data_IF_477219202874
#
_entry.id   IF_477219202874
#
_cell.length_a   1.000
_cell.length_b   1.000
_cell.length_c   1.000
_cell.angle_alpha   90.00
_cell.angle_beta   90.00
_cell.angle_gamma   90.00
#
_symmetry.space_group_name_H-M   'P 1'
#
loop_
_entity.id
_entity.type
_entity.pdbx_description
1 polymer ?
#
# COMPACT_ATOMS: atom_id res chain seq x y z
N UNK A 1 70.12 -10.62 -29.43
CA UNK A 1 69.03 -10.68 -28.39
C UNK A 1 67.75 -10.94 -29.40
N UNK A 2 67.16 -12.39 -29.23
CA UNK A 2 66.11 -12.74 -29.71
C UNK A 2 64.77 -12.14 -29.11
N UNK A 3 64.11 -11.35 -29.93
CA UNK A 3 62.92 -10.63 -29.66
C UNK A 3 62.07 -11.93 -28.61
N UNK A 4 61.66 -11.35 -27.15
CA UNK A 4 60.78 -12.16 -26.28
C UNK A 4 59.30 -12.05 -27.32
N UNK A 5 59.41 -12.99 -27.86
CA UNK A 5 57.58 -12.98 -28.71
C UNK A 5 56.57 -13.40 -27.67
N UNK A 6 56.92 -14.22 -26.88
CA UNK A 6 55.99 -14.67 -25.49
C UNK A 6 55.43 -13.47 -24.70
N UNK A 7 56.13 -12.17 -24.09
CA UNK A 7 55.80 -10.93 -23.88
C UNK A 7 54.49 -10.42 -24.45
N UNK A 8 54.65 -10.20 -25.85
CA UNK A 8 54.14 -9.53 -26.88
C UNK A 8 52.58 -10.59 -26.76
N UNK A 9 52.80 -11.48 -27.37
CA UNK A 9 51.54 -12.60 -27.28
C UNK A 9 51.08 -12.90 -25.90
N UNK A 10 51.47 -12.24 -25.04
CA UNK A 10 50.62 -12.63 -23.21
C UNK A 10 49.68 -11.41 -23.40
N UNK A 11 50.74 -10.29 -23.85
CA UNK A 11 49.50 -8.49 -23.90
C UNK A 11 48.09 -8.95 -24.81
N UNK A 12 48.36 -9.79 -25.68
CA UNK A 12 47.28 -9.33 -26.93
C UNK A 12 46.07 -10.60 -26.61
N UNK A 13 46.94 -11.86 -25.86
CA UNK A 13 45.52 -12.71 -24.98
C UNK A 13 44.96 -11.85 -23.92
N UNK A 14 45.31 -11.02 -23.19
CA UNK A 14 44.83 -10.59 -21.69
C UNK A 14 43.81 -9.36 -22.61
N UNK A 15 43.94 -8.76 -23.73
CA UNK A 15 43.04 -8.82 -24.15
C UNK A 15 41.88 -8.81 -24.56
N UNK A 16 41.69 -10.14 -25.18
CA UNK A 16 40.61 -10.68 -25.74
C UNK A 16 39.60 -11.07 -24.80
N UNK A 17 40.05 -11.17 -23.58
CA UNK A 17 39.26 -11.39 -22.19
C UNK A 17 38.34 -10.45 -22.02
N UNK A 18 38.48 -9.40 -22.27
CA UNK A 18 37.61 -8.17 -21.48
C UNK A 18 36.40 -8.38 -22.43
N UNK A 19 35.50 -9.00 -21.53
CA UNK A 19 34.20 -9.50 -21.29
C UNK A 19 33.60 -8.18 -20.51
N UNK A 20 33.01 -7.28 -21.95
CA UNK A 20 32.52 -6.22 -21.89
C UNK A 20 31.57 -6.30 -21.26
N UNK A 21 31.19 -6.47 -19.90
CA UNK A 21 29.88 -6.64 -19.08
C UNK A 21 29.04 -5.38 -19.54
N UNK A 22 27.72 -6.09 -20.32
CA UNK A 22 26.67 -4.65 -20.75
C UNK A 22 26.50 -4.37 -19.46
N UNK A 23 26.11 -3.12 -18.85
CA UNK A 23 25.77 -2.62 -17.97
C UNK A 23 23.75 -2.17 -18.76
N UNK A 24 23.32 -1.99 -17.85
CA UNK A 24 21.84 -2.21 -18.24
C UNK A 24 20.79 -2.06 -16.90
N UNK A 25 20.01 -2.20 -17.08
CA UNK A 25 18.77 -2.59 -15.83
C UNK A 25 18.54 -4.20 -15.81
N UNK A 26 18.70 -4.70 -15.22
CA UNK A 26 18.79 -6.20 -14.65
C UNK A 26 17.46 -6.17 -14.41
N UNK A 27 16.32 -5.66 -13.86
CA UNK A 27 14.99 -6.26 -12.83
C UNK A 27 14.06 -6.15 -14.50
N UNK A 28 13.89 -7.50 -14.45
CA UNK A 28 12.71 -7.90 -15.72
C UNK A 28 11.15 -7.06 -15.35
N UNK A 29 10.80 -6.33 -14.07
CA UNK A 29 9.69 -5.70 -13.98
C UNK A 29 9.81 -4.24 -14.34
N UNK A 30 11.29 -3.77 -14.90
CA UNK A 30 11.40 -2.49 -15.71
C UNK A 30 11.06 -2.38 -16.89
N UNK A 31 10.92 -0.82 -17.16
CA UNK A 31 10.54 -0.88 -18.58
C UNK A 31 11.48 -0.98 -19.74
N UNK A 32 12.64 -0.64 -19.09
CA UNK A 32 14.05 -0.45 -19.82
C UNK A 32 15.13 -1.87 -19.40
N UNK A 33 14.49 -3.28 -19.16
CA UNK A 33 14.66 -3.76 -18.50
C UNK A 33 15.72 -4.66 -19.71
N UNK A 34 16.81 -5.22 -19.49
CA UNK A 34 17.46 -5.35 -20.83
C UNK A 34 18.14 -7.41 -20.57
N UNK A 35 17.61 -8.16 -20.95
CA UNK A 35 18.26 -9.33 -20.75
C UNK A 35 19.67 -9.82 -21.01
N UNK A 36 20.36 -8.70 -21.39
CA UNK A 36 21.76 -8.92 -22.01
C UNK A 36 22.67 -8.29 -20.83
N UNK A 37 22.54 -7.06 -20.16
CA UNK A 37 22.70 -6.56 -19.03
C UNK A 37 23.35 -7.84 -18.30
N UNK A 38 24.42 -7.49 -17.96
CA UNK A 38 25.30 -8.51 -16.24
C UNK A 38 25.23 -7.59 -14.82
N UNK A 39 25.39 -6.07 -15.18
CA UNK A 39 25.20 -5.36 -14.04
C UNK A 39 24.16 -4.22 -14.07
N UNK A 40 23.57 -4.32 -12.97
CA UNK A 40 22.27 -2.81 -13.27
C UNK A 40 23.36 -1.69 -12.88
N UNK A 41 22.91 -0.60 -13.96
CA UNK A 41 23.57 0.40 -13.58
C UNK A 41 22.26 1.61 -13.05
N UNK A 42 21.20 1.00 -12.64
CA UNK A 42 20.78 1.86 -11.76
C UNK A 42 19.59 2.73 -12.54
N UNK A 43 19.60 2.94 -14.33
CA UNK A 43 18.50 3.33 -15.17
C UNK A 43 17.53 2.37 -14.77
N UNK A 44 17.12 1.61 -14.07
CA UNK A 44 16.03 0.99 -14.36
C UNK A 44 14.41 1.70 -14.40
N UNK A 45 13.87 1.97 -15.12
CA UNK A 45 12.68 2.85 -15.25
C UNK A 45 11.09 1.54 -15.06
N UNK A 46 10.56 2.18 -13.83
CA UNK A 46 9.15 1.08 -13.59
C UNK A 46 8.01 2.10 -13.99
N UNK A 47 8.14 3.14 -14.51
CA UNK A 47 6.70 3.87 -14.51
C UNK A 47 6.07 3.63 -13.23
N UNK A 48 5.91 4.01 -12.30
CA UNK A 48 5.33 4.16 -10.95
C UNK A 48 4.90 5.27 -10.27
N UNK A 49 4.26 5.78 -10.64
CA UNK A 49 3.17 6.94 -9.68
C UNK A 49 3.59 6.52 -8.08
N UNK A 50 4.38 7.20 -7.62
CA UNK A 50 4.63 7.54 -5.98
C UNK A 50 3.91 8.56 -5.35
N UNK A 51 2.95 8.75 -4.24
CA UNK A 51 2.47 9.81 -3.78
C UNK A 51 2.90 9.66 -2.22
N UNK A 52 3.65 10.58 -1.37
CA UNK A 52 3.34 10.62 -0.25
C UNK A 52 2.25 11.66 0.50
N UNK A 53 1.63 10.75 1.51
CA UNK A 53 0.47 11.49 2.58
C UNK A 53 0.48 12.02 3.75
N UNK A 54 1.72 11.09 4.35
CA UNK A 54 1.51 10.87 5.97
C UNK A 54 0.94 11.51 6.62
N UNK A 55 -0.08 11.60 6.67
CA UNK A 55 -1.16 12.10 7.59
C UNK A 55 -1.74 11.17 8.16
N UNK A 56 -2.48 11.31 9.48
CA UNK A 56 -2.85 10.36 10.86
C UNK A 56 -4.51 10.90 10.53
N UNK A 57 -5.48 10.44 10.51
CA UNK A 57 -6.83 10.37 10.65
C UNK A 57 -7.14 9.74 11.56
N UNK A 58 -7.45 10.58 13.19
CA UNK A 58 -8.47 10.53 14.30
C UNK A 58 -9.70 10.32 14.02
N UNK A 59 -10.47 9.03 14.85
CA UNK A 59 -12.10 9.54 14.59
C UNK A 59 -12.18 9.51 16.39
N UNK A 60 -12.57 11.07 16.81
CA UNK A 60 -13.33 11.12 18.20
C UNK A 60 -14.28 10.88 17.97
N UNK A 61 -15.36 9.79 18.22
CA UNK A 61 -16.76 10.15 18.34
C UNK A 61 -16.65 10.63 19.47
N UNK A 62 -18.06 11.81 19.88
CA UNK A 62 -18.07 12.95 20.38
C UNK A 62 -17.01 13.08 21.59
N UNK A 63 -16.06 14.31 21.59
CA UNK A 63 -14.94 14.03 22.56
C UNK A 63 -15.67 14.55 23.89
N UNK A 64 -17.11 15.14 24.40
CA UNK A 64 -17.97 15.16 25.50
C UNK A 64 -18.25 13.88 25.81
N UNK A 65 -17.93 12.81 25.23
CA UNK A 65 -18.86 11.93 25.48
C UNK A 65 -17.22 11.09 26.08
N UNK A 66 -16.23 11.04 25.26
CA UNK A 66 -14.89 10.28 25.98
C UNK A 66 -14.42 10.71 27.26
N UNK A 67 -14.67 12.05 27.14
CA UNK A 67 -13.88 12.74 28.45
C UNK A 67 -14.56 12.39 29.79
N UNK A 68 -16.01 12.21 29.59
CA UNK A 68 -17.07 12.17 30.67
C UNK A 68 -17.17 10.86 30.60
N UNK A 69 -16.83 9.77 30.06
CA UNK A 69 -16.85 8.47 29.70
C UNK A 69 -15.35 7.35 30.66
N UNK A 70 -16.02 6.90 32.04
CA UNK A 70 -14.71 5.75 32.59
C UNK A 70 -14.70 4.79 31.88
N UNK A 71 -15.32 4.00 31.02
CA UNK A 71 -15.10 3.19 30.18
C UNK A 71 -13.95 3.01 29.39
N UNK A 72 -13.66 1.61 29.59
CA UNK A 72 -12.31 1.06 28.86
C UNK A 72 -12.28 1.43 27.45
N UNK A 73 -12.81 1.91 27.05
CA UNK A 73 -13.43 1.80 25.64
C UNK A 73 -12.72 3.36 24.96
N UNK A 74 -13.63 4.77 26.33
CA UNK A 74 -13.20 6.05 25.90
C UNK A 74 -12.12 6.10 26.89
N UNK A 75 -10.98 5.33 27.64
CA UNK A 75 -9.68 5.66 27.89
C UNK A 75 -8.70 4.89 26.71
N UNK A 76 -9.04 4.65 25.40
CA UNK A 76 -8.17 3.95 24.56
C UNK A 76 -7.90 5.28 23.45
N UNK A 77 -7.48 6.55 24.09
CA UNK A 77 -6.64 7.17 23.33
C UNK A 77 -5.09 6.53 23.13
N UNK A 78 -5.21 5.92 22.08
CA UNK A 78 -3.83 4.90 22.44
C UNK A 78 -3.43 6.11 21.35
N UNK A 79 -3.33 6.86 20.59
CA UNK A 79 -2.57 7.74 19.89
C UNK A 79 -1.90 9.24 20.66
N UNK A 80 -2.89 9.53 21.42
CA UNK A 80 -2.93 10.64 22.22
C UNK A 80 -2.26 10.43 23.72
N UNK A 81 -2.23 9.51 24.16
CA UNK A 81 -1.20 9.25 25.56
C UNK A 81 0.08 8.44 25.01
N UNK A 82 0.20 8.10 23.88
CA UNK A 82 1.35 8.00 22.97
C UNK A 82 2.42 8.96 23.07
N UNK A 83 2.13 9.91 22.80
CA UNK A 83 2.48 11.31 22.31
C UNK A 83 3.03 11.38 20.93
N UNK A 84 2.69 10.82 20.59
CA UNK A 84 2.56 10.24 18.98
C UNK A 84 1.95 11.39 18.03
N UNK A 85 0.99 12.44 18.51
CA UNK A 85 0.34 13.11 17.37
C UNK A 85 1.02 14.78 17.23
N UNK A 86 2.09 14.95 16.53
CA UNK A 86 2.40 16.07 16.15
C UNK A 86 1.46 16.59 14.57
N UNK A 87 0.35 16.78 14.72
CA UNK A 87 -0.53 16.95 13.86
C UNK A 87 -2.43 17.58 14.22
N UNK A 88 -2.59 18.47 13.74
CA UNK A 88 -4.01 18.84 13.50
C UNK A 88 -5.11 18.28 13.41
N UNK A 89 -5.91 18.06 14.02
CA UNK A 89 -6.96 17.41 13.93
C UNK A 89 -7.75 17.20 12.91
N UNK A 90 -7.70 16.48 12.10
CA UNK A 90 -8.72 16.18 10.49
C UNK A 90 -10.00 15.24 10.80
N UNK A 91 -11.07 15.53 10.68
CA UNK A 91 -12.44 15.53 10.11
C UNK A 91 -12.67 14.35 10.36
N UNK A 92 -14.13 14.16 11.32
CA UNK A 92 -15.06 13.58 11.27
C UNK A 92 -15.27 12.79 9.50
N UNK A 93 -15.65 11.91 8.93
CA UNK A 93 -16.47 11.69 8.14
C UNK A 93 -15.76 10.67 6.93
N UNK A 94 -15.57 11.12 5.60
CA UNK A 94 -15.19 10.45 4.63
C UNK A 94 -13.93 11.10 4.04
N UNK A 95 -12.32 10.10 4.39
CA UNK A 95 -11.03 10.37 3.73
C UNK A 95 -11.46 10.22 2.05
N UNK A 96 -11.68 11.56 1.44
CA UNK A 96 -11.49 11.11 -0.21
C UNK A 96 -9.86 11.08 -0.79
N UNK A 97 -9.57 11.00 -1.79
CA UNK A 97 -8.50 9.90 -2.30
C UNK A 97 -9.18 10.37 -3.89
N UNK A 98 -7.90 10.66 -4.50
CA UNK A 98 -7.68 10.87 -5.93
C UNK A 98 -6.58 9.94 -6.21
N UNK A 99 -6.38 9.15 -6.53
CA UNK A 99 -5.43 8.01 -7.02
C UNK A 99 -4.62 8.11 -8.23
N UNK A 100 -5.39 8.23 -9.47
CA UNK A 100 -5.07 8.73 -10.82
C UNK A 100 -4.89 9.63 -10.81
N UNK A 101 -5.09 10.99 -10.47
CA UNK A 101 -4.63 12.20 -10.50
C UNK A 101 -5.77 12.77 -12.03
N UNK A 102 -6.67 12.81 -11.72
CA UNK A 102 -7.67 13.08 -12.93
C UNK A 102 -8.83 14.18 -12.96
N UNK A 103 -8.30 14.37 -11.29
CA UNK A 103 -9.74 15.60 -10.13
C UNK A 103 -11.19 14.74 -9.96
N UNK A 104 -11.20 13.34 -9.95
CA UNK A 104 -12.17 12.92 -9.61
C UNK A 104 -12.11 11.70 -8.69
N UNK A 105 -12.15 11.44 -7.67
CA UNK A 105 -12.56 10.39 -6.52
C UNK A 105 -12.52 9.28 -6.60
N UNK A 106 -11.50 8.89 -6.51
CA UNK A 106 -11.41 7.06 -6.86
C UNK A 106 -11.95 6.14 -5.52
N UNK A 107 -11.46 6.64 -4.21
CA UNK A 107 -12.00 5.89 -3.60
C UNK A 107 -12.37 6.73 -1.92
N UNK A 108 -12.88 6.44 -1.17
CA UNK A 108 -12.61 6.75 0.04
C UNK A 108 -12.90 5.92 1.41
N UNK A 109 -11.96 6.35 2.23
CA UNK A 109 -12.05 5.34 3.71
C UNK A 109 -12.82 6.23 4.75
N UNK A 110 -13.41 5.33 5.53
CA UNK A 110 -13.97 5.99 7.05
C UNK A 110 -14.04 4.75 8.02
N UNK A 111 -14.46 5.57 9.12
CA UNK A 111 -14.89 4.59 10.28
C UNK A 111 -16.22 4.84 10.42
N UNK A 112 -17.12 3.72 10.74
CA UNK A 112 -18.28 3.98 11.38
C UNK A 112 -18.71 3.38 12.69
N UNK A 113 -19.52 3.34 13.32
CA UNK A 113 -20.22 3.19 14.55
C UNK A 113 -21.17 2.10 14.04
N UNK A 114 -20.98 0.81 14.06
CA UNK A 114 -21.70 -0.79 13.59
C UNK A 114 -23.18 -0.43 14.74
N UNK A 115 -23.27 0.16 15.79
CA UNK A 115 -24.87 0.48 16.83
C UNK A 115 -25.19 1.52 15.95
N UNK A 116 -25.15 2.25 15.09
CA UNK A 116 -26.13 3.11 14.35
C UNK A 116 -26.60 2.13 13.57
N UNK A 117 -26.03 0.77 12.71
CA UNK A 117 -26.96 0.23 11.96
C UNK A 117 -27.72 -1.19 12.44
N UNK A 118 -26.76 -1.69 13.93
CA UNK A 118 -27.16 -2.54 14.35
C UNK A 118 -27.42 -2.32 16.09
N UNK A 119 -28.24 -1.59 16.55
CA UNK A 119 -28.53 -0.85 17.67
C UNK A 119 -28.27 -1.88 19.05
N UNK A 120 -28.50 -3.18 19.04
CA UNK A 120 -29.21 -4.15 20.25
C UNK A 120 -28.03 -5.34 19.60
N UNK A 121 -27.59 -5.43 18.72
CA UNK A 121 -26.68 -6.94 18.68
C UNK A 121 -25.41 -7.17 18.96
N UNK A 122 -24.23 -6.00 19.03
CA UNK A 122 -22.98 -6.10 19.34
C UNK A 122 -23.33 -6.18 20.92
N UNK A 123 -22.64 -7.38 21.25
CA UNK A 123 -21.83 -7.55 22.86
C UNK A 123 -20.99 -6.18 23.39
N UNK A 124 -21.48 -5.66 24.67
CA UNK A 124 -21.02 -4.69 25.46
C UNK A 124 -19.54 -4.68 25.14
N UNK A 125 -18.85 -5.82 25.42
CA UNK A 125 -17.64 -5.62 25.55
C UNK A 125 -16.59 -5.64 24.05
N UNK A 126 -17.41 -5.77 22.72
CA UNK A 126 -16.82 -5.48 21.68
C UNK A 126 -16.63 -3.86 21.05
N UNK A 127 -15.31 -3.83 20.49
CA UNK A 127 -15.35 -2.57 19.28
C UNK A 127 -16.67 -2.31 18.61
N UNK A 128 -16.72 -1.36 18.44
CA UNK A 128 -18.10 -0.85 17.62
C UNK A 128 -17.99 -0.53 16.53
N UNK A 129 -16.59 0.03 16.53
CA UNK A 129 -15.78 0.72 14.95
C UNK A 129 -15.72 -0.53 14.01
N UNK A 130 -16.02 0.24 12.66
CA UNK A 130 -15.62 -0.91 11.48
C UNK A 130 -14.49 0.34 11.02
N UNK A 131 -13.83 0.04 10.17
CA UNK A 131 -12.92 0.85 8.76
C UNK A 131 -13.25 0.01 7.92
N UNK A 132 -13.29 0.86 7.11
CA UNK A 132 -14.17 0.72 6.09
C UNK A 132 -12.93 1.36 4.70
N UNK A 133 -12.80 0.47 3.21
CA UNK A 133 -12.49 1.47 2.26
C UNK A 133 -13.68 1.33 1.00
N UNK A 134 -14.29 2.43 0.21
CA UNK A 134 -15.53 2.27 -0.53
C UNK A 134 -14.60 2.92 -1.56
N UNK A 135 -15.22 2.36 -3.09
CA UNK A 135 -14.40 2.85 -4.43
C UNK A 135 -15.79 2.70 -5.17
N UNK A 136 -16.03 4.44 -5.79
CA UNK A 136 -16.69 3.84 -7.46
C UNK A 136 -16.12 3.72 -8.72
N UNK A 137 -14.46 3.81 -8.55
CA UNK A 137 -13.73 3.84 -9.84
C UNK A 137 -12.88 2.67 -9.79
N UNK A 138 -12.34 2.20 -8.41
CA UNK A 138 -11.33 1.12 -8.55
C UNK A 138 -11.79 -0.04 -8.09
N UNK A 139 -10.55 -0.93 -7.73
CA UNK A 139 -11.12 -1.96 -7.13
C UNK A 139 -10.30 -2.78 -6.13
N UNK A 140 -10.52 -3.26 -4.76
CA UNK A 140 -9.79 -3.72 -4.21
C UNK A 140 -9.21 -5.58 -4.24
N UNK A 141 -8.00 -5.87 -3.66
CA UNK A 141 -7.37 -6.96 -3.40
C UNK A 141 -8.01 -7.50 -2.70
N UNK A 142 -8.51 -8.86 -3.01
CA UNK A 142 -9.36 -9.50 -1.71
C UNK A 142 -9.37 -11.13 -2.30
N UNK A 143 -8.21 -12.01 -2.09
CA UNK A 143 -7.90 -13.09 -1.96
C UNK A 143 -9.19 -13.82 -0.61
N UNK A 144 -9.42 -12.87 -0.17
CA UNK A 144 -9.80 -13.64 0.81
C UNK A 144 -11.15 -14.09 0.75
N UNK A 145 -11.83 -14.69 1.93
CA UNK A 145 -13.47 -14.66 1.54
C UNK A 145 -14.49 -13.45 2.43
N UNK A 146 -15.45 -12.79 1.98
CA UNK A 146 -16.37 -11.97 1.94
C UNK A 146 -15.62 -10.83 2.39
N UNK A 147 -15.30 -9.81 1.53
CA UNK A 147 -15.05 -8.76 1.64
C UNK A 147 -13.89 -7.69 2.24
N UNK A 148 -13.25 -8.28 2.84
CA UNK A 148 -11.75 -8.51 3.74
C UNK A 148 -10.38 -8.24 3.46
N UNK A 149 -10.08 -7.25 2.50
CA UNK A 149 -9.19 -7.56 1.81
C UNK A 149 -7.54 -7.89 2.54
N UNK A 150 -6.69 -8.16 1.24
CA UNK A 150 -5.84 -8.98 2.14
C UNK A 150 -4.60 -7.94 2.60
N UNK A 151 -4.36 -7.78 3.94
CA UNK A 151 -3.05 -7.25 4.35
C UNK A 151 -1.97 -7.21 4.31
N UNK A 152 -1.35 -7.21 2.88
CA UNK A 152 -0.56 -7.36 2.46
C UNK A 152 0.82 -6.91 3.51
N UNK A 153 2.30 -7.94 2.79
CA UNK A 153 3.43 -7.15 3.40
C UNK A 153 3.87 -6.70 2.23
N UNK A 154 5.14 -6.27 2.57
CA UNK A 154 6.29 -5.23 1.44
C UNK A 154 6.24 -6.76 0.58
N UNK A 155 6.73 -6.46 -0.84
CA UNK A 155 7.29 -7.51 -1.62
C UNK A 155 6.05 -8.46 -1.82
N UNK A 156 4.88 -8.75 -1.94
CA UNK A 156 4.03 -8.78 -1.96
C UNK A 156 3.47 -8.74 -3.71
N UNK A 157 2.98 -9.72 -4.52
CA UNK A 157 2.56 -9.33 -5.56
C UNK A 157 1.36 -8.58 -5.93
N UNK A 158 1.05 -7.55 -6.74
CA UNK A 158 0.03 -7.37 -6.87
C UNK A 158 -0.84 -7.39 -8.49
N UNK A 159 -1.14 -8.11 -9.04
CA UNK A 159 -1.22 -8.45 -10.58
C UNK A 159 -2.84 -9.17 -10.69
N UNK A 160 -2.50 -9.34 -12.30
CA UNK A 160 -4.25 -9.89 -12.79
C UNK A 160 -4.66 -11.33 -12.00
N UNK A 161 -3.47 -11.62 -11.68
CA UNK A 161 -3.76 -13.17 -10.77
C UNK A 161 -4.28 -13.68 -9.54
N UNK A 162 -4.75 -12.12 -8.78
CA UNK A 162 -5.45 -12.34 -7.76
C UNK A 162 -6.88 -12.33 -7.97
N UNK A 163 -7.76 -11.78 -6.91
CA UNK A 163 -9.08 -12.06 -6.78
C UNK A 163 -9.25 -10.45 -6.17
N UNK A 164 -10.39 -9.67 -7.21
CA UNK A 164 -10.73 -8.48 -6.95
C UNK A 164 -11.83 -8.24 -6.46
N UNK A 165 -12.50 -7.17 -5.24
CA UNK A 165 -13.48 -7.10 -5.33
C UNK A 165 -13.90 -4.95 -5.83
N UNK A 166 -14.77 -5.03 -6.73
CA UNK A 166 -15.03 -3.98 -6.93
C UNK A 166 -17.02 -3.75 -5.89
N UNK A 167 -16.88 -4.50 -4.45
CA UNK A 167 -17.82 -3.98 -3.29
C UNK A 167 -16.76 -3.09 -2.35
N UNK A 168 -17.69 -2.65 -1.30
CA UNK A 168 -16.89 -1.60 -0.29
C UNK A 168 -16.40 -3.22 0.71
N UNK A 169 -15.15 -2.55 1.05
CA UNK A 169 -13.94 -3.52 1.59
C UNK A 169 -14.07 -3.25 3.30
N UNK A 170 -14.05 -3.79 4.21
CA UNK A 170 -13.50 -3.94 5.60
C UNK A 170 -12.02 -4.39 6.17
N UNK A 171 -11.48 -3.19 6.06
CA UNK A 171 -10.18 -3.73 6.93
C UNK A 171 -9.84 -3.90 8.19
N UNK A 172 -11.33 -3.70 8.95
CA UNK A 172 -11.39 -3.87 10.45
C UNK A 172 -12.39 -3.83 11.09
N UNK A 173 -12.16 -4.60 11.61
CA UNK A 173 -14.03 -5.13 13.02
C UNK A 173 -13.56 -5.16 14.08
N UNK A 174 -15.19 -5.17 14.77
CA UNK A 174 -14.93 -5.85 15.99
C UNK A 174 -14.86 -7.80 15.58
N UNK A 175 -14.43 -8.51 16.73
CA UNK A 175 -14.07 -9.85 16.98
C UNK A 175 -12.83 -9.63 16.40
N UNK A 176 -12.00 -9.10 15.71
CA UNK A 176 -10.95 -8.80 14.76
C UNK A 176 -11.31 -9.32 13.51
N UNK A 177 -12.31 -9.31 13.12
CA UNK A 177 -12.34 -9.42 11.97
C UNK A 177 -12.27 -8.31 10.79
N UNK A 178 -11.62 -8.22 10.08
CA UNK A 178 -10.86 -7.27 8.55
C UNK A 178 -9.21 -7.88 8.99
N UNK A 179 -8.32 -7.79 8.06
CA UNK A 179 -6.93 -8.34 7.84
C UNK A 179 -5.94 -7.02 8.28
N UNK A 180 -6.71 -5.41 8.59
CA UNK A 180 -5.58 -5.14 8.89
C UNK A 180 -5.18 -3.95 10.75
N UNK A 181 -6.76 -4.92 11.03
CA UNK A 181 -6.69 -3.96 12.59
C UNK A 181 -5.94 -4.14 13.65
N UNK A 182 -5.16 -3.86 13.76
CA UNK A 182 -4.11 -4.10 15.04
C UNK A 182 -2.81 -4.72 14.38
N UNK A 183 -2.51 -4.54 13.04
CA UNK A 183 -1.17 -5.80 12.30
C UNK A 183 -0.24 -4.41 12.21
N UNK A 184 -0.20 -3.49 12.57
CA UNK A 184 0.68 -2.30 12.28
C UNK A 184 0.64 -2.01 10.68
N UNK A 185 1.33 -1.19 10.14
CA UNK A 185 1.95 -0.74 8.64
C UNK A 185 1.15 -1.99 7.36
N UNK A 186 0.64 -1.91 6.88
CA UNK A 186 0.13 -2.88 5.96
C UNK A 186 0.24 -2.48 4.33
N UNK A 187 -0.19 -2.55 3.56
CA UNK A 187 -1.02 -2.61 2.29
C UNK A 187 -1.67 -3.16 1.27
N UNK A 188 -2.60 -2.30 1.25
CA UNK A 188 -4.02 -2.36 0.81
C UNK A 188 -3.62 -2.39 -1.08
N UNK A 189 -3.93 -3.77 -1.38
CA UNK A 189 -3.85 -3.79 -3.04
C UNK A 189 -4.69 -3.04 -3.73
N UNK A 190 -4.31 -2.56 -4.67
CA UNK A 190 -5.21 -1.91 -5.29
C UNK A 190 -5.49 -2.12 -7.08
N UNK A 191 -6.39 -1.99 -7.78
CA UNK A 191 -6.32 -1.87 -9.14
C UNK A 191 -7.54 -0.73 -9.82
N UNK A 192 -6.90 0.08 -11.15
CA UNK A 192 -7.54 1.30 -11.63
C UNK A 192 -7.96 0.73 -12.87
N UNK A 193 -9.02 0.48 -13.37
CA UNK A 193 -9.23 0.27 -14.30
C UNK A 193 -9.08 1.54 -15.79
N UNK A 194 -8.33 0.70 -16.99
CA UNK A 194 -7.75 1.55 -17.72
C UNK A 194 -7.94 1.06 -19.17
N UNK A 195 -9.53 0.95 -19.64
CA UNK A 195 -9.82 0.57 -20.92
C UNK A 195 -10.32 -0.53 -21.13
N UNK A 196 -9.73 -1.89 -20.97
CA UNK A 196 -10.31 -3.34 -21.54
C UNK A 196 -8.84 -3.58 -20.21
N UNK A 197 -8.17 -3.00 -19.88
CA UNK A 197 -6.80 -3.61 -18.74
C UNK A 197 -7.10 -2.35 -17.31
N UNK A 198 -5.66 -3.16 -16.35
CA UNK A 198 -5.85 -2.48 -15.27
C UNK A 198 -4.64 -2.16 -14.77
N UNK A 199 -4.47 -1.14 -14.47
CA UNK A 199 -3.14 -0.86 -13.61
C UNK A 199 -3.21 -1.08 -12.12
N UNK A 200 -1.90 -1.58 -11.52
CA UNK A 200 -2.32 -2.24 -10.24
C UNK A 200 -1.44 -1.12 -9.12
N UNK A 201 -1.60 -1.19 -8.02
CA UNK A 201 -1.54 -0.20 -7.28
C UNK A 201 -1.48 -0.44 -5.82
N UNK A 202 -0.64 0.19 -4.63
CA UNK A 202 -0.93 0.05 -3.86
C UNK A 202 -1.21 1.14 -2.53
N UNK A 203 -2.04 0.87 -1.49
CA UNK A 203 -1.87 1.93 -0.66
C UNK A 203 -1.16 1.77 0.57
N UNK A 204 -0.25 2.35 1.31
CA UNK A 204 0.05 1.90 2.49
C UNK A 204 -0.55 2.66 3.68
N UNK A 205 -0.90 1.34 5.46
CA UNK A 205 -2.17 2.41 5.47
C UNK A 205 -1.36 1.41 6.81
N UNK A 206 -2.21 1.87 7.99
CA UNK A 206 -2.39 1.15 9.69
C UNK A 206 -3.72 1.47 10.45
N UNK A 207 -4.33 0.32 10.84
CA UNK A 207 -5.39 0.29 11.19
C UNK A 207 -5.08 0.34 12.70
N UNK A 208 -5.65 1.42 13.74
CA UNK A 208 -4.95 0.81 14.94
C UNK A 208 -6.10 -0.77 15.40
N UNK A 209 -5.58 -1.26 16.92
CA UNK A 209 -6.09 -2.60 17.38
C UNK A 209 -7.74 -2.68 17.30
N UNK A 210 -7.74 -1.08 17.76
CA UNK A 210 -9.66 -0.70 18.35
C UNK A 210 -10.40 -0.31 16.91
N UNK A 211 -10.15 -0.18 15.70
CA UNK A 211 -10.47 1.06 14.85
C UNK A 211 -11.01 2.14 14.72
N UNK A 212 -10.67 2.49 15.71
CA UNK A 212 -10.83 4.26 15.86
C UNK A 212 -9.75 5.37 14.88
N UNK A 213 -8.77 4.86 14.88
CA UNK A 213 -7.45 5.89 14.19
C UNK A 213 -7.25 4.68 12.81
N UNK A 214 -7.15 5.05 11.69
CA UNK A 214 -6.54 5.27 10.72
C UNK A 214 -5.43 6.26 10.40
N UNK A 215 -4.14 5.52 9.70
CA UNK A 215 -3.26 6.63 9.06
C UNK A 215 -2.69 6.06 7.77
N UNK A 216 -2.58 6.77 6.81
CA UNK A 216 -2.52 6.69 5.41
C UNK A 216 -1.08 7.29 5.68
N UNK A 217 -0.33 6.32 4.69
CA UNK A 217 1.92 6.80 4.85
C UNK A 217 1.78 7.55 3.44
N UNK A 218 1.23 6.67 2.35
CA UNK A 218 1.40 6.82 1.10
C UNK A 218 0.98 5.81 -0.37
N UNK A 219 1.02 6.04 -1.36
CA UNK A 219 0.29 5.10 -2.00
C UNK A 219 1.24 5.00 -3.69
N UNK A 220 1.20 3.71 -4.67
CA UNK A 220 2.05 4.07 -5.36
C UNK A 220 0.99 3.11 -6.89
N UNK A 221 0.90 3.24 -7.70
CA UNK A 221 0.65 2.42 -8.78
C UNK A 221 1.45 2.68 -10.06
N UNK A 222 1.06 1.17 -10.76
CA UNK A 222 2.11 1.60 -12.64
C UNK A 222 1.06 2.40 -12.78
N UNK A 223 1.76 3.24 -14.37
CA UNK A 223 1.16 3.86 -15.25
C UNK A 223 0.91 3.22 -16.52
N UNK A 224 1.48 2.22 -16.27
CA UNK A 224 1.47 1.00 -17.58
C UNK A 224 0.63 -0.42 -17.17
N UNK A 225 -0.85 -0.23 -18.22
CA UNK A 225 -1.76 -1.38 -17.94
C UNK A 225 -1.23 -2.69 -17.88
N UNK A 226 -1.72 -3.72 -16.84
CA UNK A 226 -1.22 -4.86 -16.71
C UNK A 226 -0.21 -5.31 -16.47
N UNK A 227 0.64 -3.94 -16.06
CA UNK A 227 2.01 -4.32 -15.18
C UNK A 227 1.93 -5.05 -13.92
N UNK A 228 2.25 -6.10 -13.16
CA UNK A 228 2.25 -6.54 -11.83
C UNK A 228 3.08 -4.93 -11.21
N UNK A 229 2.85 -5.15 -9.76
CA UNK A 229 3.36 -4.12 -8.78
C UNK A 229 3.77 -4.81 -7.57
N UNK A 230 4.99 -4.61 -6.86
CA UNK A 230 4.97 -4.95 -5.59
C UNK A 230 4.43 -4.44 -4.68
N UNK A 231 4.38 -4.76 -3.51
CA UNK A 231 3.48 -3.82 -2.33
C UNK A 231 4.82 -3.12 -1.94
N UNK A 232 5.07 -1.76 -1.81
CA UNK A 232 5.90 -0.99 -1.54
C UNK A 232 7.03 -0.47 -2.52
N UNK A 233 6.97 -1.03 -3.34
CA UNK A 233 7.73 -0.57 -4.96
C UNK A 233 7.19 1.12 -5.40
N UNK A 234 8.39 1.79 -5.74
CA UNK A 234 8.32 3.02 -5.63
C UNK A 234 8.86 3.02 -6.89
N UNK A 235 8.51 3.91 -7.83
CA UNK A 235 9.28 4.35 -8.88
C UNK A 235 10.90 5.41 -8.61
N UNK A 236 11.47 5.37 -9.61
CA UNK A 236 12.76 6.26 -9.16
C UNK A 236 12.45 7.63 -9.46
#
# INVERSE_FOLDING_TARGET
MKPNYYLLVLTFIVCLIASCDKNGCTDPTAVNYNAKAKNNDGTCNYNILYKNIDREYIFLTNIDSIMASNDPISNHIDSILSGDINTSIVSTGKLYMDIDQNEVTDLYFEIIDLNLFNPNALPANFDSLAVRAISPTIEFLDNSTFNYPDACDQHTIIDSNSYWSSNSVVLGTFANAGQFNGKGQKYLGIRIPDENNYKYGWIRLKCSQHNDTLTIYDYAFHTISNTKIYAAEQGD
#
